data_IF_333289786609
#
_entry.id   IF_333289786609
#
_cell.length_a   1.000
_cell.length_b   1.000
_cell.length_c   1.000
_cell.angle_alpha   90.00
_cell.angle_beta   90.00
_cell.angle_gamma   90.00
#
_symmetry.space_group_name_H-M   'P 1'
#
loop_
_entity.id
_entity.type
_entity.pdbx_description
1 polymer ?
#
# COMPACT_ATOMS: atom_id res chain seq x y z
N UNK A 1 10.67 4.18 -10.05
CA UNK A 1 8.94 3.55 -10.26
C UNK A 1 8.03 3.85 -9.40
N UNK A 2 7.92 4.17 -8.38
CA UNK A 2 6.88 4.97 -7.42
C UNK A 2 6.50 6.31 -8.10
N UNK A 3 7.57 6.90 -8.38
CA UNK A 3 6.41 8.11 -9.36
C UNK A 3 5.81 7.94 -10.88
N UNK A 4 5.93 6.29 -11.10
CA UNK A 4 5.19 6.18 -12.51
C UNK A 4 3.84 5.65 -11.82
N UNK A 5 3.66 5.77 -11.05
CA UNK A 5 2.73 5.06 -10.33
C UNK A 5 1.33 6.19 -10.63
N UNK A 6 2.23 7.01 -10.77
CA UNK A 6 1.17 9.07 -10.77
C UNK A 6 0.20 8.72 -11.77
N UNK A 7 0.22 8.25 -13.30
CA UNK A 7 -0.75 8.52 -14.29
C UNK A 7 -1.07 7.22 -14.24
N UNK A 8 -1.32 6.25 -12.91
CA UNK A 8 -2.32 5.07 -13.11
C UNK A 8 -3.53 5.70 -12.17
N UNK A 9 -3.42 6.72 -11.64
CA UNK A 9 -4.49 7.37 -11.29
C UNK A 9 -5.86 7.27 -11.83
N UNK A 10 -7.17 7.35 -11.49
CA UNK A 10 -8.44 7.89 -12.51
C UNK A 10 -8.43 9.66 -12.38
N UNK A 11 -7.97 10.06 -11.38
CA UNK A 11 -8.33 11.39 -11.74
C UNK A 11 -6.95 12.49 -11.30
N UNK A 12 -6.69 13.45 -11.50
CA UNK A 12 -5.85 14.11 -11.41
C UNK A 12 -5.83 15.05 -10.17
N UNK A 13 -4.04 14.52 -9.77
CA UNK A 13 -3.75 14.60 -8.82
C UNK A 13 -2.24 15.29 -8.55
N UNK A 14 -1.75 16.08 -7.78
CA UNK A 14 -0.90 17.04 -7.71
C UNK A 14 0.55 15.69 -8.35
N UNK A 15 1.58 16.07 -9.14
CA UNK A 15 2.90 15.52 -9.50
C UNK A 15 3.82 15.20 -8.03
N UNK A 16 3.95 13.69 -7.88
CA UNK A 16 4.75 13.69 -6.90
C UNK A 16 6.15 14.74 -6.77
N UNK A 17 6.60 14.78 -5.48
CA UNK A 17 7.67 15.13 -5.13
C UNK A 17 9.04 13.86 -5.20
N UNK A 18 9.49 14.11 -6.11
CA UNK A 18 10.67 13.02 -6.03
C UNK A 18 11.76 12.23 -4.72
N UNK A 19 11.98 14.24 -4.64
CA UNK A 19 12.87 13.96 -3.29
C UNK A 19 11.83 13.60 -2.24
N UNK A 20 10.93 13.93 -2.12
CA UNK A 20 10.55 13.81 -0.80
C UNK A 20 9.42 12.09 -0.96
N UNK A 21 8.92 11.58 -1.80
CA UNK A 21 8.93 10.10 -2.03
C UNK A 21 9.86 9.29 -1.84
N UNK A 22 11.35 9.54 -2.28
CA UNK A 22 12.87 8.87 -2.20
C UNK A 22 13.20 8.95 -0.38
N UNK A 23 12.91 9.97 0.22
CA UNK A 23 12.84 10.01 1.47
C UNK A 23 12.36 9.34 2.19
N UNK A 24 10.99 9.49 2.11
CA UNK A 24 9.99 8.62 3.17
C UNK A 24 10.50 7.31 2.92
N UNK A 25 10.44 6.81 1.29
CA UNK A 25 11.10 5.18 1.20
C UNK A 25 12.07 5.35 2.16
N UNK A 26 13.09 5.65 2.03
CA UNK A 26 13.94 5.67 2.46
C UNK A 26 13.94 4.81 4.23
N UNK A 27 14.00 6.18 4.50
CA UNK A 27 13.09 6.18 6.17
C UNK A 27 12.85 4.66 6.26
N UNK A 28 11.51 4.37 5.60
CA UNK A 28 10.13 3.36 5.70
C UNK A 28 11.14 2.60 5.61
N UNK A 29 11.62 1.84 4.61
CA UNK A 29 13.15 1.43 4.80
C UNK A 29 13.69 0.50 5.66
N UNK A 30 13.85 2.04 6.16
CA UNK A 30 15.29 1.26 6.99
C UNK A 30 14.73 1.30 8.84
N UNK A 31 13.63 1.79 8.83
CA UNK A 31 12.60 1.36 10.08
C UNK A 31 11.10 0.16 10.24
N UNK A 32 10.91 0.46 8.80
CA UNK A 32 9.35 -0.32 8.78
C UNK A 32 10.22 -1.96 7.96
N UNK A 33 8.73 -2.45 7.82
CA UNK A 33 9.18 -3.86 7.62
C UNK A 33 8.67 -4.11 6.10
N UNK A 34 9.57 -4.50 5.08
CA UNK A 34 9.50 -4.57 3.73
C UNK A 34 9.50 -5.95 3.34
N UNK A 35 8.45 -6.69 2.48
CA UNK A 35 8.98 -7.58 2.11
C UNK A 35 8.67 -7.58 0.79
N UNK A 36 9.58 -8.58 -0.26
CA UNK A 36 9.01 -8.61 -1.85
C UNK A 36 8.91 -9.82 -2.50
N UNK A 37 8.65 -9.78 -3.64
CA UNK A 37 8.44 -11.55 -4.27
C UNK A 37 9.21 -11.29 -5.62
N UNK A 38 10.03 -12.00 -5.34
CA UNK A 38 11.12 -12.29 -6.90
C UNK A 38 10.46 -13.42 -7.82
N UNK A 39 10.24 -13.47 -8.92
CA UNK A 39 10.23 -14.44 -9.71
C UNK A 39 11.30 -14.64 -11.07
N UNK A 40 12.28 -15.50 -11.42
CA UNK A 40 13.27 -15.59 -12.22
C UNK A 40 13.75 -14.12 -12.25
N UNK A 41 14.47 -13.99 -11.39
CA UNK A 41 15.44 -12.78 -10.98
C UNK A 41 14.97 -11.41 -10.97
N UNK A 42 13.51 -11.31 -11.59
CA UNK A 42 13.10 -9.40 -10.92
C UNK A 42 11.96 -9.87 -9.70
N UNK A 43 12.01 -8.62 -9.32
CA UNK A 43 11.20 -8.34 -8.55
C UNK A 43 9.92 -7.59 -9.47
N UNK A 44 8.81 -9.01 -8.77
CA UNK A 44 6.91 -8.53 -9.20
C UNK A 44 6.18 -8.18 -8.26
N UNK A 45 6.90 -7.71 -7.15
CA UNK A 45 5.85 -7.26 -5.81
C UNK A 45 7.13 -6.62 -4.96
N UNK A 46 5.88 -5.90 -4.02
CA UNK A 46 6.47 -5.50 -2.85
C UNK A 46 5.66 -4.88 -1.65
N UNK A 47 6.13 -5.27 -0.57
CA UNK A 47 5.19 -3.90 0.39
C UNK A 47 5.82 -3.65 1.31
N UNK A 48 5.92 -2.53 1.61
CA UNK A 48 6.71 -1.73 2.70
C UNK A 48 5.66 -1.39 3.62
N UNK A 49 5.78 -1.20 5.14
CA UNK A 49 4.98 -1.41 6.18
C UNK A 49 5.17 -0.51 7.03
N UNK A 50 4.65 0.10 7.66
CA UNK A 50 5.58 0.90 8.53
C UNK A 50 4.75 1.07 10.13
N UNK A 51 5.21 1.41 11.17
CA UNK A 51 4.46 1.64 12.36
C UNK A 51 3.73 3.06 12.32
N UNK A 52 2.55 2.81 12.56
CA UNK A 52 1.92 4.20 12.70
C UNK A 52 0.25 4.40 13.83
N UNK A 53 0.75 4.90 14.43
CA UNK A 53 -0.67 5.47 15.24
C UNK A 53 -1.35 6.29 15.18
N UNK A 54 -3.11 6.29 15.24
CA UNK A 54 -4.13 7.54 14.99
C UNK A 54 -4.17 8.45 15.77
N UNK A 55 -4.16 9.71 15.24
CA UNK A 55 -3.93 10.66 16.26
C UNK A 55 -4.78 11.03 17.66
N UNK A 56 -5.77 9.83 17.97
CA UNK A 56 -6.63 10.22 18.80
C UNK A 56 -6.71 8.76 19.48
N UNK A 57 -5.39 8.22 19.16
CA UNK A 57 -5.35 6.76 19.94
C UNK A 57 -3.91 6.69 20.24
N UNK A 58 -3.47 5.56 21.35
CA UNK A 58 -1.80 5.20 21.48
C UNK A 58 -1.58 4.19 20.19
N UNK A 59 -2.47 3.76 20.50
CA UNK A 59 -2.75 1.87 19.40
C UNK A 59 -1.45 2.60 18.58
N UNK A 60 -0.70 1.48 18.38
CA UNK A 60 0.28 1.21 17.27
C UNK A 60 -0.36 0.54 16.11
N UNK A 61 -0.42 0.46 14.84
CA UNK A 61 -0.71 -0.35 13.51
C UNK A 61 0.12 -0.42 12.98
N UNK A 62 0.32 -1.53 12.21
CA UNK A 62 0.98 -1.76 10.82
C UNK A 62 0.56 -1.15 9.65
N UNK A 63 0.90 -0.53 9.09
CA UNK A 63 -0.06 0.46 7.88
C UNK A 63 0.87 -0.03 6.60
N UNK A 64 0.31 -0.26 5.58
CA UNK A 64 1.13 -0.59 4.15
C UNK A 64 1.28 1.75 3.64
N UNK A 65 2.22 1.49 3.09
CA UNK A 65 3.13 2.93 2.49
C UNK A 65 3.07 2.69 0.73
N UNK A 66 3.51 1.55 1.02
CA UNK A 66 3.69 0.82 -0.81
C UNK A 66 3.09 -0.62 -0.88
N UNK A 67 2.33 -1.12 -1.67
CA UNK A 67 2.10 -2.11 -1.99
C UNK A 67 1.65 -2.15 -3.41
N UNK A 68 3.07 -2.87 -4.13
CA UNK A 68 2.95 -2.77 -5.60
C UNK A 68 2.80 -4.80 -5.94
N UNK A 69 2.38 -4.53 -6.98
CA UNK A 69 2.12 -6.38 -7.99
C UNK A 69 2.00 -5.22 -9.21
N UNK A 70 3.27 -6.24 -10.07
CA UNK A 70 3.51 -6.34 -11.55
C UNK A 70 2.11 -6.93 -12.14
N UNK A 71 1.95 -5.98 -12.94
CA UNK A 71 0.64 -6.54 -14.12
C UNK A 71 1.20 -8.20 -14.81
N UNK A 72 0.31 -8.70 -14.75
CA UNK A 72 0.55 -10.06 -15.44
C UNK A 72 -0.50 -11.26 -14.53
N UNK A 73 -0.17 -12.35 -15.38
CA UNK A 73 -0.31 -14.13 -15.09
C UNK A 73 -0.18 -14.02 -13.39
N UNK A 74 0.75 -13.68 -12.85
CA UNK A 74 1.37 -14.12 -11.98
C UNK A 74 0.33 -12.42 -10.53
N UNK A 75 -0.15 -11.46 -10.65
CA UNK A 75 -0.52 -10.59 -10.04
C UNK A 75 -1.40 -11.46 -9.11
N UNK A 76 -2.48 -12.19 -9.20
CA UNK A 76 -2.99 -12.51 -7.96
C UNK A 76 -2.15 -13.08 -7.24
N UNK A 77 -0.83 -13.80 -7.61
CA UNK A 77 -0.31 -14.99 -6.92
C UNK A 77 0.59 -13.91 -5.92
N UNK A 78 1.38 -12.82 -6.48
CA UNK A 78 2.22 -12.13 -5.75
C UNK A 78 1.57 -11.20 -4.50
N UNK A 79 0.12 -10.82 -5.25
CA UNK A 79 -0.61 -10.14 -4.16
C UNK A 79 -1.10 -10.86 -2.97
N UNK A 80 -0.95 -12.27 -3.20
CA UNK A 80 -1.83 -12.89 -2.21
C UNK A 80 -0.64 -13.34 -1.53
N UNK A 81 0.70 -14.02 -1.88
CA UNK A 81 1.97 -13.63 -0.96
C UNK A 81 2.62 -12.74 -0.09
N UNK A 82 2.05 -11.37 -0.36
CA UNK A 82 2.71 -10.31 0.25
C UNK A 82 1.74 -9.67 1.10
N UNK A 83 0.56 -10.49 1.34
CA UNK A 83 -0.52 -9.74 2.01
C UNK A 83 -0.76 -10.99 3.02
N UNK A 84 -0.36 -12.06 2.89
CA UNK A 84 0.00 -13.53 3.78
C UNK A 84 0.86 -12.83 4.87
N UNK A 85 1.55 -12.74 4.21
CA UNK A 85 3.47 -12.41 4.46
C UNK A 85 3.15 -10.95 5.53
N UNK A 86 2.60 -9.94 5.46
CA UNK A 86 2.36 -8.90 6.28
C UNK A 86 1.47 -9.20 7.45
N UNK A 87 -0.25 -10.22 7.11
CA UNK A 87 -0.75 -10.62 8.00
C UNK A 87 -0.33 -11.64 9.09
N UNK A 88 0.84 -12.57 8.46
CA UNK A 88 1.73 -13.08 9.32
C UNK A 88 2.97 -12.16 10.42
N UNK A 89 3.43 -11.42 10.03
CA UNK A 89 4.04 -10.43 10.53
C UNK A 89 3.40 -9.52 11.42
N UNK A 90 2.42 -9.49 11.29
CA UNK A 90 1.35 -8.46 12.11
C UNK A 90 0.73 -9.44 13.36
N UNK A 91 0.69 -10.60 13.13
CA UNK A 91 0.34 -11.59 14.35
C UNK A 91 2.01 -11.90 14.75
N UNK A 92 2.75 -11.90 14.55
CA UNK A 92 3.92 -12.08 15.22
C UNK A 92 3.88 -10.89 16.28
N UNK A 93 3.79 -9.76 15.59
CA UNK A 93 4.20 -8.36 16.34
C UNK A 93 2.79 -8.09 17.60
N UNK A 94 1.72 -8.52 17.51
CA UNK A 94 0.47 -8.69 18.12
C UNK A 94 0.01 -7.08 18.01
N UNK A 95 0.12 -6.52 16.32
CA UNK A 95 -0.44 -5.51 15.97
C UNK A 95 -1.87 -5.74 14.84
N UNK A 96 -2.77 -4.63 14.98
CA UNK A 96 -3.56 -4.41 14.08
C UNK A 96 -2.77 -4.13 12.34
N UNK A 97 -3.26 -4.76 11.37
CA UNK A 97 -2.47 -4.43 9.75
C UNK A 97 -3.65 -3.77 9.38
N UNK A 98 -3.28 -2.74 9.00
CA UNK A 98 -4.29 -1.73 7.99
C UNK A 98 -3.43 -1.58 6.45
N UNK A 99 -4.42 -2.05 5.52
CA UNK A 99 -4.20 -1.94 4.13
C UNK A 99 -4.83 -0.66 3.25
N UNK A 100 -4.60 0.26 2.70
CA UNK A 100 -5.20 1.53 2.45
C UNK A 100 -5.24 0.86 0.59
N UNK A 101 -6.83 0.86 0.51
CA UNK A 101 -7.16 0.90 -1.17
C UNK A 101 -7.58 2.01 -1.61
N UNK A 102 -6.72 3.16 -1.83
CA UNK A 102 -7.01 4.52 -2.00
C UNK A 102 -6.41 5.11 -3.33
N UNK A 103 -5.64 4.79 -3.53
CA UNK A 103 -5.21 5.04 -5.01
C UNK A 103 -5.10 4.04 -6.07
N UNK A 104 -5.28 4.46 -7.60
CA UNK A 104 -5.02 3.63 -9.18
C UNK A 104 -6.11 3.12 -9.52
N UNK A 105 -6.37 2.05 -10.12
CA UNK A 105 -6.99 1.35 -11.09
C UNK A 105 -7.54 0.53 -10.65
N UNK A 106 -8.90 -0.33 -10.90
CA UNK A 106 -9.52 -1.39 -10.24
C UNK A 106 -9.93 -1.40 -8.99
N UNK A 107 -10.24 -0.15 -7.88
CA UNK A 107 -10.19 0.16 -7.00
C UNK A 107 -11.45 -1.38 -6.44
N UNK A 108 -12.44 -1.46 -6.81
CA UNK A 108 -13.51 -2.50 -6.45
C UNK A 108 -12.86 -3.84 -6.34
N UNK A 109 -12.12 -4.24 -7.42
CA UNK A 109 -11.30 -5.19 -7.50
C UNK A 109 -10.54 -5.56 -6.16
N UNK A 110 -9.69 -4.47 -6.18
CA UNK A 110 -8.38 -4.31 -5.21
C UNK A 110 -9.66 -5.02 -3.50
N UNK A 111 -10.44 -3.83 -3.57
CA UNK A 111 -11.47 -4.19 -2.61
C UNK A 111 -11.57 -5.63 -1.98
N UNK A 112 -12.48 -5.90 -3.19
CA UNK A 112 -12.67 -7.39 -2.84
C UNK A 112 -12.11 -8.36 -2.28
N UNK A 113 -10.45 -8.18 -3.33
CA UNK A 113 -9.33 -9.17 -2.80
C UNK A 113 -9.03 -9.09 -1.05
N UNK A 114 -9.01 -8.12 -0.96
CA UNK A 114 -8.88 -7.43 0.67
C UNK A 114 -9.76 -7.81 1.59
N UNK A 115 -11.01 -8.06 1.16
CA UNK A 115 -12.40 -8.22 1.99
C UNK A 115 -11.98 -10.06 1.99
N UNK A 116 -11.53 -10.85 1.06
CA UNK A 116 -11.36 -11.60 0.72
C UNK A 116 -10.28 -12.50 2.22
N UNK A 117 -9.41 -11.64 2.21
CA UNK A 117 -8.21 -11.86 2.85
C UNK A 117 -8.48 -11.98 4.18
N UNK A 118 -9.69 -11.03 4.72
CA UNK A 118 -10.76 -10.99 5.82
C UNK A 118 -10.10 -9.50 6.92
N UNK A 119 -9.81 -8.91 5.98
CA UNK A 119 -10.46 -7.02 6.66
C UNK A 119 -11.47 -6.95 6.29
N UNK A 120 -11.66 -5.70 7.11
CA UNK A 120 -13.12 -5.48 7.25
C UNK A 120 -12.83 -3.48 6.79
N UNK A 121 -13.84 -3.13 5.73
CA UNK A 121 -13.75 -1.73 5.48
C UNK A 121 -13.88 -1.17 6.87
N UNK A 122 -13.01 -0.27 6.92
CA UNK A 122 -13.53 1.06 8.17
C UNK A 122 -13.58 2.67 7.95
N UNK A 123 -13.71 2.69 6.43
CA UNK A 123 -13.99 4.09 6.07
C UNK A 123 -13.39 4.32 4.48
N UNK A 124 -13.15 4.92 4.25
CA UNK A 124 -12.67 5.47 2.99
C UNK A 124 -12.19 7.36 2.71
N UNK A 125 -11.71 7.27 1.42
CA UNK A 125 -11.05 8.32 1.24
C UNK A 125 -12.18 9.47 0.11
N UNK A 126 -12.50 10.58 0.38
CA UNK A 126 -12.86 11.07 -0.60
C UNK A 126 -12.34 13.14 -0.95
N UNK A 127 -11.71 13.10 -2.20
CA UNK A 127 -11.62 14.18 -2.67
C UNK A 127 -12.14 14.63 -3.74
N UNK A 128 -12.36 16.52 -3.25
CA UNK A 128 -13.14 17.52 -4.07
C UNK A 128 -11.80 18.12 -4.71
N UNK A 129 -12.00 17.43 -6.06
CA UNK A 129 -10.83 17.84 -7.71
C UNK A 129 -11.33 19.58 -7.59
N UNK A 130 -12.32 20.07 -7.36
CA UNK A 130 -12.63 21.38 -7.85
C UNK A 130 -12.10 22.36 -6.95
N UNK A 131 -11.66 22.12 -5.83
CA UNK A 131 -10.52 23.06 -4.74
C UNK A 131 -9.39 22.96 -5.70
N UNK A 132 -8.67 22.01 -5.88
CA UNK A 132 -7.42 21.78 -6.50
C UNK A 132 -7.31 22.60 -7.79
N UNK A 133 -8.22 23.00 -8.52
CA UNK A 133 -7.64 23.68 -9.11
C UNK A 133 -8.50 25.36 -9.32
N UNK A 134 -9.05 25.85 -7.95
CA UNK A 134 -9.21 26.89 -7.88
C UNK A 134 -7.97 28.12 -7.05
#
# INVERSE_FOLDING_TARGET
MLLKAAPGFGYKIPLPNSNKAMDTLTAAMTNGLNFIVVDKGEIIGAVVLVYESLWWVEEIFLVDIVFYVAEGKRTYKAASMLTDRAIKKARELGLPLQFSVTYGTDLDRKEKFILRKGFKKIGGNYLMMETING
#
